data_IF_413432735586
#
_entry.id   IF_413432735586
#
_cell.length_a   1.000
_cell.length_b   1.000
_cell.length_c   1.000
_cell.angle_alpha   90.00
_cell.angle_beta   90.00
_cell.angle_gamma   90.00
#
_symmetry.space_group_name_H-M   'P 1'
#
loop_
_entity.id
_entity.type
_entity.pdbx_description
1 polymer ?
#
# COMPACT_ATOMS: atom_id res chain seq x y z
N UNK A 1 -12.81 18.85 -11.01
CA UNK A 1 -12.80 18.38 -9.42
C UNK A 1 -12.09 17.27 -9.12
N UNK A 2 -10.93 17.39 -8.33
CA UNK A 2 -10.02 16.09 -8.04
C UNK A 2 -10.98 15.41 -7.04
N UNK A 3 -11.06 14.17 -6.90
CA UNK A 3 -11.84 13.49 -6.23
C UNK A 3 -11.04 13.53 -4.96
N UNK A 4 -11.83 13.38 -3.57
CA UNK A 4 -11.07 13.74 -2.15
C UNK A 4 -10.04 12.44 -2.17
N UNK A 5 -10.00 11.24 -2.69
CA UNK A 5 -9.25 10.24 -2.61
C UNK A 5 -7.81 10.88 -3.14
N UNK A 6 -7.63 11.29 -4.55
CA UNK A 6 -6.54 12.06 -5.45
C UNK A 6 -5.70 13.15 -4.33
N UNK A 7 -6.42 13.63 -3.28
CA UNK A 7 -6.00 14.15 -2.19
C UNK A 7 -5.25 13.61 -1.67
N UNK A 8 -5.74 12.53 -1.09
CA UNK A 8 -5.66 11.37 0.26
C UNK A 8 -4.15 11.56 -0.10
N UNK A 9 -4.44 10.28 -1.37
CA UNK A 9 -3.47 9.66 -2.23
C UNK A 9 -1.80 10.90 -1.99
N UNK A 10 -2.13 12.15 -2.21
CA UNK A 10 -0.76 13.02 -2.25
C UNK A 10 -0.54 12.89 -0.95
N UNK A 11 -1.27 12.99 0.20
CA UNK A 11 -0.51 13.13 1.40
C UNK A 11 -0.10 11.88 2.01
N UNK A 12 -0.21 10.88 0.83
CA UNK A 12 0.60 9.78 1.25
C UNK A 12 1.83 9.69 1.19
N UNK A 13 2.68 9.41 1.98
CA UNK A 13 4.45 9.29 2.25
C UNK A 13 4.56 8.02 0.82
N UNK A 14 5.70 8.76 0.21
CA UNK A 14 6.61 7.28 -0.75
C UNK A 14 6.49 6.31 0.37
N UNK A 15 7.01 6.14 1.26
CA UNK A 15 6.88 4.79 1.63
C UNK A 15 5.20 3.67 1.68
N UNK A 16 4.50 4.88 2.14
CA UNK A 16 2.86 4.60 2.01
C UNK A 16 2.30 4.22 0.12
N UNK A 17 2.86 5.18 -0.30
CA UNK A 17 2.53 4.64 -1.99
C UNK A 17 3.46 3.77 -2.55
N UNK A 18 4.55 3.10 -2.04
CA UNK A 18 5.19 2.43 -2.01
C UNK A 18 4.54 0.67 -1.92
N UNK A 19 4.05 0.78 -0.35
CA UNK A 19 3.26 -0.60 0.20
C UNK A 19 1.99 -0.70 -1.06
N UNK A 20 0.88 0.57 -1.12
CA UNK A 20 -0.11 0.48 -2.12
C UNK A 20 0.66 -0.39 -3.49
N UNK A 21 1.31 0.63 -4.00
CA UNK A 21 1.77 -0.18 -5.67
C UNK A 21 2.28 -1.79 -5.26
N UNK A 22 3.26 -2.34 -4.32
CA UNK A 22 3.75 -3.51 -4.08
C UNK A 22 2.52 -4.67 -3.76
N UNK A 23 1.26 -4.45 -3.26
CA UNK A 23 0.22 -4.76 -3.03
C UNK A 23 -0.90 -5.21 -4.07
N UNK A 24 -0.47 -4.10 -4.70
CA UNK A 24 -1.46 -4.36 -6.15
C UNK A 24 -0.44 -4.74 -6.92
N UNK A 25 0.74 -5.13 -6.83
CA UNK A 25 1.65 -5.66 -8.26
C UNK A 25 1.60 -7.03 -7.88
N UNK A 26 2.02 -7.66 -6.51
CA UNK A 26 2.58 -8.71 -6.25
C UNK A 26 1.82 -9.68 -5.38
N UNK A 27 0.87 -9.14 -4.62
CA UNK A 27 -0.05 -9.54 -3.92
C UNK A 27 -1.48 -9.87 -4.63
N UNK A 28 -1.88 -9.25 -5.61
CA UNK A 28 -3.39 -9.43 -6.81
C UNK A 28 -3.92 -8.24 -5.64
N UNK A 29 -3.87 -7.41 -5.00
CA UNK A 29 -4.39 -6.48 -4.21
C UNK A 29 -4.60 -6.80 -2.92
N UNK A 30 -4.31 -7.90 -2.66
CA UNK A 30 -4.84 -8.79 -1.41
C UNK A 30 -3.42 -7.55 -0.14
N UNK A 31 -4.30 -6.89 0.33
CA UNK A 31 -3.45 -6.55 2.11
C UNK A 31 -3.29 -7.68 2.94
N UNK A 32 -4.03 -8.82 3.11
CA UNK A 32 -4.48 -10.18 4.27
C UNK A 32 -3.10 -10.52 3.32
N UNK A 33 -2.79 -10.77 2.05
CA UNK A 33 -1.78 -11.64 1.87
C UNK A 33 -0.39 -10.89 2.07
N UNK A 34 -0.42 -9.37 2.05
CA UNK A 34 0.96 -8.56 1.76
C UNK A 34 1.11 -8.97 3.55
N UNK A 35 0.08 -8.30 4.49
CA UNK A 35 0.45 -8.71 6.00
C UNK A 35 1.01 -10.34 6.67
N UNK A 36 0.36 -10.94 5.97
CA UNK A 36 0.89 -12.83 6.17
C UNK A 36 2.42 -12.94 5.70
N UNK A 37 2.70 -12.03 4.64
CA UNK A 37 3.91 -12.07 4.07
C UNK A 37 5.22 -11.58 4.94
N UNK A 38 4.28 -10.38 5.36
CA UNK A 38 5.36 -9.38 6.40
C UNK A 38 5.74 -10.26 8.38
N UNK A 39 4.61 -10.76 8.32
CA UNK A 39 4.89 -11.63 9.29
C UNK A 39 5.56 -12.95 9.62
N UNK A 40 5.64 -13.77 8.42
CA UNK A 40 6.35 -14.94 8.10
C UNK A 40 7.84 -14.43 8.58
N UNK A 41 8.04 -13.40 7.26
CA UNK A 41 9.53 -12.32 7.80
C UNK A 41 9.72 -11.83 9.51
N UNK A 42 8.94 -12.05 9.97
CA UNK A 42 9.80 -11.69 11.52
C UNK A 42 9.67 -13.06 11.97
N UNK A 43 9.16 -14.08 11.57
CA UNK A 43 9.87 -15.66 11.59
C UNK A 43 10.24 -15.99 11.35
N UNK A 44 11.60 -15.48 10.11
CA UNK A 44 12.74 -15.91 9.71
C UNK A 44 12.13 -16.92 8.21
N UNK A 45 11.16 -16.82 8.36
CA UNK A 45 10.72 -18.12 6.72
C UNK A 45 10.85 -16.94 5.26
N UNK A 46 10.82 -18.01 4.09
CA UNK A 46 11.02 -17.39 3.13
C UNK A 46 9.85 -16.59 2.74
N UNK A 47 10.10 -14.99 2.00
CA UNK A 47 9.15 -14.06 1.80
C UNK A 47 9.40 -13.52 0.46
N UNK A 48 8.54 -12.73 0.01
CA UNK A 48 8.20 -12.15 -1.41
C UNK A 48 8.72 -11.52 -1.97
N UNK A 49 9.35 -9.95 -0.64
CA UNK A 49 10.31 -8.98 -1.33
C UNK A 49 10.90 -8.43 0.02
N UNK A 50 11.87 -7.50 0.10
CA UNK A 50 12.36 -7.11 0.96
C UNK A 50 11.95 -5.31 1.44
N UNK A 51 11.63 -4.78 2.00
CA UNK A 51 11.03 -3.40 2.33
C UNK A 51 12.33 -2.73 3.20
N UNK A 52 12.76 -1.79 3.07
CA UNK A 52 13.73 -1.32 3.40
C UNK A 52 13.72 -0.74 5.04
N UNK A 53 12.15 -0.25 5.34
CA UNK A 53 11.51 0.28 6.83
C UNK A 53 11.57 -1.40 7.68
N UNK A 54 11.52 -0.74 9.22
CA UNK A 54 10.90 -1.71 9.95
C UNK A 54 9.85 -2.43 9.71
N UNK A 55 9.48 -3.50 9.37
CA UNK A 55 8.29 -4.51 9.19
C UNK A 55 7.26 -3.78 10.18
N UNK A 56 7.61 -3.56 11.69
CA UNK A 56 6.21 -2.83 12.66
C UNK A 56 5.44 -2.03 11.81
N UNK A 57 7.07 -0.71 11.38
CA UNK A 57 6.43 0.48 10.92
C UNK A 57 5.40 0.16 9.24
N UNK A 58 5.82 -0.61 8.36
CA UNK A 58 5.01 -1.35 7.45
C UNK A 58 3.66 -1.69 7.92
N UNK A 59 3.38 -2.61 9.19
CA UNK A 59 2.28 -2.78 9.51
C UNK A 59 1.07 -1.92 9.98
N UNK A 60 1.60 -1.04 10.73
CA UNK A 60 1.11 0.67 10.78
C UNK A 60 0.34 1.07 9.71
N UNK A 61 1.23 1.55 8.66
CA UNK A 61 0.85 1.78 7.19
C UNK A 61 -0.12 1.15 6.66
N UNK A 62 0.17 -0.26 6.58
CA UNK A 62 -0.93 -0.81 6.10
C UNK A 62 -2.08 -0.93 6.70
N UNK A 63 -2.48 -0.88 8.19
CA UNK A 63 -3.55 -0.86 8.78
C UNK A 63 -4.36 0.60 8.24
N UNK A 64 -3.71 1.24 8.77
CA UNK A 64 -4.34 2.78 8.11
C UNK A 64 -4.88 2.74 6.87
N UNK A 65 -4.19 2.67 6.02
CA UNK A 65 -4.17 2.17 4.40
C UNK A 65 -5.44 1.47 3.67
N UNK A 66 -5.57 0.37 4.78
CA UNK A 66 -6.53 -0.79 4.24
C UNK A 66 -8.11 0.15 5.10
N UNK A 67 -7.86 0.81 6.49
CA UNK A 67 -8.97 1.16 7.33
C UNK A 67 -9.95 2.45 6.00
N UNK A 68 -8.84 3.24 5.41
CA UNK A 68 -9.42 3.84 4.59
C UNK A 68 -9.82 3.42 3.09
N UNK A 69 -8.93 2.35 2.99
CA UNK A 69 -9.94 1.59 1.27
C UNK A 69 -11.24 0.58 1.93
N UNK A 70 -11.29 0.63 2.66
CA UNK A 70 -12.84 -0.19 3.29
C UNK A 70 -13.56 0.52 4.06
N UNK A 71 -13.69 1.93 4.20
CA UNK A 71 -14.46 2.69 4.76
C UNK A 71 -14.99 3.70 3.29
N UNK A 72 -13.95 3.84 2.30
CA UNK A 72 -14.19 4.16 1.27
C UNK A 72 -14.76 3.25 -0.26
N UNK A 73 -14.57 1.92 0.30
CA UNK A 73 -14.73 1.24 -0.75
C UNK A 73 -13.86 1.21 -2.20
N UNK A 74 -12.62 1.58 -1.96
CA UNK A 74 -12.15 1.75 -3.40
C UNK A 74 -10.37 1.03 -3.20
N UNK A 75 -9.80 1.04 -4.55
CA UNK A 75 -8.83 0.49 -4.20
C UNK A 75 -7.98 2.20 -4.50
N UNK A 76 -6.53 2.23 -3.44
CA UNK A 76 -5.80 3.16 -3.82
C UNK A 76 -5.07 3.21 -4.77
N UNK A 77 -4.64 1.77 -5.49
CA UNK A 77 -3.44 1.90 -6.33
C UNK A 77 -4.34 2.64 -7.53
N UNK A 78 -5.54 2.81 -8.03
CA UNK A 78 -6.28 3.17 -9.18
C UNK A 78 -6.05 4.42 -9.27
N UNK A 79 -5.82 5.61 -8.14
CA UNK A 79 -5.83 6.64 -7.82
C UNK A 79 -4.22 7.50 -7.73
N UNK A 80 -3.48 6.35 -7.53
CA UNK A 80 -1.49 6.61 -7.75
C UNK A 80 -1.38 6.76 -9.09
N UNK A 81 -1.94 5.14 -9.82
CA UNK A 81 -1.76 5.43 -11.10
C UNK A 81 -2.08 6.69 -11.78
N UNK A 82 -3.10 7.45 -11.89
CA UNK A 82 -3.48 8.74 -12.41
C UNK A 82 -2.86 9.88 -12.12
N UNK A 83 -2.17 10.00 -10.89
CA UNK A 83 -1.17 10.79 -10.32
C UNK A 83 -0.05 10.96 -11.54
N UNK A 84 1.22 9.71 -11.51
CA UNK A 84 2.04 9.26 -12.62
C UNK A 84 1.46 10.12 -13.72
N UNK A 85 0.59 9.61 -14.45
CA UNK A 85 -0.02 10.20 -15.79
C UNK A 85 -0.27 11.69 -16.54
N UNK A 86 -0.03 12.40 -15.52
CA UNK A 86 0.07 14.00 -15.71
C UNK A 86 1.49 14.58 -15.70
N UNK A 87 2.18 14.18 -15.94
CA UNK A 87 3.57 14.40 -16.50
C UNK A 87 4.33 14.02 -17.67
N UNK A 88 3.69 13.59 -18.69
CA UNK A 88 3.98 13.74 -20.51
C UNK A 88 3.08 15.14 -21.01
#
# INVERSE_FOLDING_TARGET
METTHEEFCRQLTADEKMLVTLRDELYNGSWTTMVADLKDRLKGKPYIFKLVNRIQDDLRRIEKLREYERKHKINLADFLKKDNSTLT
#
